data_IF_692039831225
#
_entry.id   IF_692039831225
#
_cell.length_a   1.000
_cell.length_b   1.000
_cell.length_c   1.000
_cell.angle_alpha   90.00
_cell.angle_beta   90.00
_cell.angle_gamma   90.00
#
_symmetry.space_group_name_H-M   'P 1'
#
loop_
_entity.id
_entity.type
_entity.pdbx_description
1 polymer ?
#
# COMPACT_ATOMS: atom_id res chain seq x y z
N UNK A 1 -25.63 1.93 -23.36
CA UNK A 1 -25.75 2.73 -22.89
C UNK A 1 -24.23 3.09 -23.71
N UNK A 2 -24.13 3.83 -24.43
CA UNK A 2 -23.25 4.60 -25.20
C UNK A 2 -22.06 5.79 -24.39
N UNK A 3 -20.95 5.47 -24.30
CA UNK A 3 -19.74 7.18 -24.27
C UNK A 3 -18.69 6.13 -24.73
N UNK A 4 -18.40 6.54 -25.79
CA UNK A 4 -17.24 7.26 -26.42
C UNK A 4 -16.26 7.98 -25.28
N UNK A 5 -14.96 6.94 -25.82
CA UNK A 5 -13.92 7.40 -27.27
C UNK A 5 -13.37 8.71 -26.34
N UNK A 6 -11.85 8.82 -25.67
CA UNK A 6 -11.07 10.17 -26.28
C UNK A 6 -9.62 8.83 -26.92
N UNK A 7 -9.07 10.18 -27.96
CA UNK A 7 -8.07 9.36 -28.42
C UNK A 7 -6.78 9.84 -27.92
N UNK A 8 -5.69 8.66 -27.55
CA UNK A 8 -4.37 8.83 -28.71
C UNK A 8 -3.62 10.04 -28.88
N UNK A 9 -2.49 9.73 -27.97
CA UNK A 9 -1.18 10.50 -29.25
C UNK A 9 0.03 9.76 -28.76
N UNK A 10 1.02 8.96 -29.61
CA UNK A 10 1.46 8.23 -29.41
C UNK A 10 3.29 9.12 -29.65
N UNK A 11 4.24 8.83 -29.57
CA UNK A 11 5.30 9.09 -30.49
C UNK A 11 5.96 10.16 -30.12
N UNK A 12 7.26 9.69 -30.36
CA UNK A 12 8.63 10.44 -30.52
C UNK A 12 9.82 11.32 -29.97
N UNK A 13 10.73 11.69 -30.00
CA UNK A 13 11.91 11.34 -30.46
C UNK A 13 12.39 12.98 -30.52
N UNK A 14 13.31 13.40 -29.41
CA UNK A 14 15.09 13.88 -29.57
C UNK A 14 14.90 15.46 -29.77
N UNK A 15 15.69 16.39 -30.15
CA UNK A 15 16.79 16.68 -28.86
C UNK A 15 17.06 18.45 -29.57
N UNK A 16 17.98 18.74 -28.33
CA UNK A 16 18.67 20.14 -28.89
C UNK A 16 18.43 21.36 -28.36
N UNK A 17 18.79 22.35 -27.28
CA UNK A 17 18.71 23.69 -27.69
C UNK A 17 19.93 23.72 -26.49
N UNK A 18 21.32 24.52 -27.50
CA UNK A 18 22.25 25.01 -26.23
C UNK A 18 21.53 26.59 -26.31
N UNK A 19 21.99 27.79 -25.59
CA UNK A 19 22.23 29.38 -25.19
C UNK A 19 23.08 29.45 -24.40
N UNK A 20 24.25 29.73 -24.69
CA UNK A 20 24.26 31.48 -24.86
C UNK A 20 24.24 32.28 -23.59
N UNK A 21 25.19 31.92 -22.61
CA UNK A 21 25.31 33.09 -21.47
C UNK A 21 27.03 33.72 -21.78
N UNK A 22 26.78 35.28 -21.92
CA UNK A 22 27.59 35.76 -22.36
C UNK A 22 28.49 36.04 -21.48
N UNK A 23 29.84 36.09 -21.99
CA UNK A 23 31.00 36.71 -21.27
C UNK A 23 31.36 37.86 -21.81
N UNK A 24 31.19 38.28 -20.46
CA UNK A 24 31.90 39.88 -20.01
C UNK A 24 33.42 39.79 -20.04
N UNK A 25 33.45 40.77 -21.51
CA UNK A 25 34.96 40.96 -21.57
C UNK A 25 35.33 42.49 -20.91
N UNK A 26 36.55 42.18 -20.14
CA UNK A 26 36.33 43.58 -18.98
C UNK A 26 38.36 43.39 -19.07
N UNK A 27 38.70 44.47 -19.24
CA UNK A 27 40.07 45.07 -19.48
C UNK A 27 41.37 44.13 -20.10
N UNK A 28 42.16 44.59 -20.50
CA UNK A 28 42.91 44.28 -20.98
C UNK A 28 44.17 43.83 -19.96
N UNK A 29 44.86 42.38 -20.05
CA UNK A 29 45.89 41.59 -18.90
C UNK A 29 46.84 41.23 -20.21
N UNK A 30 47.86 41.42 -19.28
CA UNK A 30 49.01 41.57 -20.32
C UNK A 30 49.80 40.02 -20.50
N UNK A 31 48.97 39.01 -20.40
CA UNK A 31 49.55 37.57 -20.29
C UNK A 31 48.04 36.75 -20.82
N UNK A 32 48.11 36.80 -22.26
CA UNK A 32 47.39 36.01 -22.94
C UNK A 32 47.47 34.45 -23.06
N UNK A 33 47.11 33.99 -21.91
CA UNK A 33 46.78 32.57 -21.48
C UNK A 33 45.43 32.16 -22.48
N UNK A 34 46.16 31.29 -24.28
CA UNK A 34 45.30 30.69 -24.97
C UNK A 34 45.43 29.22 -24.98
N UNK A 35 44.59 28.19 -25.17
CA UNK A 35 45.18 26.90 -25.12
C UNK A 35 46.10 26.15 -24.21
N UNK A 36 45.85 26.69 -23.17
CA UNK A 36 47.22 26.16 -21.75
C UNK A 36 48.62 26.27 -22.14
N UNK A 37 48.77 27.36 -23.07
CA UNK A 37 50.24 28.48 -23.46
C UNK A 37 50.39 29.63 -22.56
N UNK A 38 51.06 29.95 -22.47
CA UNK A 38 51.52 31.05 -21.57
C UNK A 38 52.67 31.73 -22.07
N UNK A 39 51.97 33.44 -22.88
CA UNK A 39 53.23 34.11 -23.52
C UNK A 39 53.71 34.67 -22.68
N UNK A 40 55.12 34.66 -22.68
CA UNK A 40 56.05 35.67 -21.68
C UNK A 40 56.60 36.63 -22.58
N UNK A 41 56.16 38.01 -22.62
CA UNK A 41 57.23 38.91 -23.43
C UNK A 41 57.94 39.31 -22.81
N UNK A 42 59.15 39.52 -23.55
CA UNK A 42 60.94 39.67 -23.15
C UNK A 42 61.02 40.88 -23.54
N UNK A 43 62.30 41.67 -22.90
CA UNK A 43 62.54 43.17 -22.77
C UNK A 43 63.32 43.35 -24.82
N UNK A 44 63.47 42.43 -25.23
CA UNK A 44 63.40 42.83 -26.97
C UNK A 44 62.00 43.16 -27.43
N UNK A 45 61.09 42.88 -27.03
CA UNK A 45 59.88 42.59 -27.60
C UNK A 45 59.33 41.91 -28.55
N UNK A 46 60.06 40.29 -28.13
CA UNK A 46 60.05 38.83 -28.60
C UNK A 46 58.83 38.42 -27.66
N UNK A 47 58.06 37.65 -27.95
CA UNK A 47 57.66 36.66 -26.66
C UNK A 47 57.60 35.11 -27.09
N UNK A 48 58.20 34.51 -25.91
CA UNK A 48 57.94 33.28 -26.18
C UNK A 48 56.87 32.71 -25.38
N UNK A 49 56.37 31.45 -26.19
CA UNK A 49 55.71 30.44 -25.49
C UNK A 49 55.68 29.28 -24.75
N UNK A 50 55.60 29.45 -23.51
CA UNK A 50 55.65 28.77 -22.47
C UNK A 50 54.54 27.81 -21.95
N UNK A 51 55.01 26.00 -21.79
CA UNK A 51 53.42 25.38 -21.24
C UNK A 51 53.31 26.04 -20.33
N UNK A 52 54.30 25.57 -19.36
CA UNK A 52 53.87 26.09 -17.45
C UNK A 52 54.83 26.74 -17.12
N UNK A 53 54.67 27.59 -16.47
CA UNK A 53 56.12 28.16 -15.34
C UNK A 53 55.91 26.59 -14.02
N UNK A 54 57.25 26.63 -13.89
CA UNK A 54 57.67 25.86 -12.75
C UNK A 54 58.07 26.31 -11.87
N UNK A 55 58.71 27.45 -11.66
CA UNK A 55 59.31 28.14 -10.63
C UNK A 55 60.02 29.25 -10.82
N UNK A 56 60.51 30.51 -10.15
CA UNK A 56 61.37 31.29 -9.98
C UNK A 56 62.62 31.29 -9.15
N UNK A 57 63.89 31.49 -9.88
CA UNK A 57 64.99 31.64 -8.63
C UNK A 57 65.41 33.31 -8.61
N UNK A 58 66.04 33.27 -8.17
CA UNK A 58 66.79 35.01 -8.03
C UNK A 58 67.36 35.43 -9.27
N UNK A 59 67.59 35.19 -10.32
CA UNK A 59 68.19 34.78 -11.39
C UNK A 59 67.23 34.69 -12.18
N UNK A 60 66.21 33.84 -12.05
CA UNK A 60 65.93 32.97 -13.45
C UNK A 60 64.40 32.19 -13.45
N UNK A 61 63.65 32.18 -14.79
CA UNK A 61 62.04 31.84 -14.60
C UNK A 61 62.88 30.54 -15.24
N UNK A 62 62.58 29.37 -14.57
CA UNK A 62 62.03 27.83 -14.63
C UNK A 62 60.84 27.90 -15.26
N UNK A 63 61.04 27.54 -16.86
CA UNK A 63 59.52 27.37 -17.52
C UNK A 63 59.82 26.11 -18.47
N UNK A 64 58.59 25.00 -19.03
CA UNK A 64 58.44 24.12 -19.61
C UNK A 64 57.96 24.55 -20.85
N UNK A 65 58.77 24.65 -21.98
CA UNK A 65 58.29 24.37 -23.27
C UNK A 65 58.39 23.46 -23.86
N UNK A 66 57.63 23.47 -25.62
CA UNK A 66 57.00 22.61 -26.36
C UNK A 66 58.82 22.01 -26.53
N UNK A 67 60.02 22.28 -26.15
CA UNK A 67 61.49 22.09 -26.49
C UNK A 67 61.88 21.02 -25.09
N UNK A 68 60.97 21.26 -23.69
CA UNK A 68 61.63 20.65 -22.65
C UNK A 68 61.72 22.02 -21.57
N UNK A 69 62.60 21.75 -20.54
CA UNK A 69 62.78 22.55 -19.33
C UNK A 69 63.36 23.34 -19.93
N UNK A 70 63.38 24.95 -19.88
CA UNK A 70 64.66 26.01 -20.12
C UNK A 70 64.47 26.88 -19.17
N UNK A 71 65.66 27.89 -18.46
CA UNK A 71 65.58 28.55 -18.17
C UNK A 71 65.54 30.15 -18.56
N UNK A 72 64.65 31.41 -18.22
CA UNK A 72 64.70 32.59 -18.88
C UNK A 72 65.22 33.51 -18.24
N UNK A 73 66.51 34.15 -18.36
CA UNK A 73 67.12 35.10 -16.95
C UNK A 73 66.00 36.37 -16.83
N UNK A 74 65.61 36.60 -15.81
CA UNK A 74 64.77 37.30 -15.05
C UNK A 74 64.82 38.96 -15.75
N UNK A 75 66.56 39.26 -16.38
CA UNK A 75 66.73 40.15 -17.06
C UNK A 75 66.03 40.51 -18.27
N UNK A 76 65.74 39.46 -19.16
CA UNK A 76 65.26 39.46 -19.76
C UNK A 76 63.93 39.73 -20.36
N UNK A 77 62.98 39.20 -19.13
CA UNK A 77 62.08 39.46 -19.16
C UNK A 77 61.05 41.61 -19.04
N UNK A 78 60.29 41.23 -19.82
CA UNK A 78 59.66 42.80 -19.72
C UNK A 78 58.83 43.22 -18.31
N UNK A 79 58.93 44.15 -17.59
CA UNK A 79 58.67 44.45 -16.39
C UNK A 79 56.90 43.85 -16.35
N UNK A 80 56.12 44.12 -17.39
CA UNK A 80 55.06 43.67 -16.96
C UNK A 80 54.52 42.05 -16.73
N UNK A 81 55.32 41.54 -17.86
CA UNK A 81 55.17 39.80 -18.04
C UNK A 81 55.93 39.32 -16.12
N UNK A 82 57.26 40.19 -15.72
CA UNK A 82 57.75 39.74 -14.11
C UNK A 82 56.76 40.04 -13.28
N UNK A 83 55.67 41.39 -13.51
CA UNK A 83 54.49 41.40 -12.34
C UNK A 83 53.40 40.33 -12.59
N UNK A 84 53.03 40.06 -13.69
CA UNK A 84 51.96 38.81 -13.85
C UNK A 84 52.62 37.56 -13.31
N UNK A 85 53.92 37.53 -13.38
CA UNK A 85 54.60 36.01 -13.05
C UNK A 85 54.37 36.03 -11.72
N UNK A 86 54.64 37.43 -11.16
CA UNK A 86 54.90 37.11 -9.24
C UNK A 86 53.88 37.23 -9.12
N UNK A 87 52.57 37.44 -9.60
CA UNK A 87 51.22 37.28 -9.28
C UNK A 87 50.48 36.06 -9.37
N UNK A 88 50.79 35.27 -10.04
CA UNK A 88 50.65 33.33 -10.74
C UNK A 88 51.51 32.48 -9.09
N UNK A 89 52.18 32.91 -8.65
CA UNK A 89 53.39 32.46 -7.94
C UNK A 89 52.05 32.36 -6.22
N UNK A 90 51.32 31.19 -5.98
CA UNK A 90 50.74 31.52 -4.77
C UNK A 90 51.47 31.83 -3.45
N UNK A 91 51.25 32.68 -2.82
CA UNK A 91 51.74 32.99 -1.58
C UNK A 91 51.73 31.90 -0.57
N UNK A 92 52.88 31.41 0.26
CA UNK A 92 52.74 30.35 1.28
C UNK A 92 51.30 30.53 2.01
N UNK A 93 51.22 31.92 2.65
CA UNK A 93 49.50 32.53 3.02
C UNK A 93 48.65 32.10 2.31
N UNK A 94 48.62 32.00 1.01
CA UNK A 94 47.61 31.63 -0.06
C UNK A 94 46.75 30.25 -0.11
N UNK A 95 48.15 29.65 0.09
CA UNK A 95 48.66 27.78 -0.08
C UNK A 95 47.83 27.99 1.60
N UNK A 96 47.82 28.47 2.91
CA UNK A 96 47.30 27.87 3.93
C UNK A 96 45.79 27.81 4.07
N UNK A 97 45.67 29.29 3.29
CA UNK A 97 44.02 29.79 3.47
C UNK A 97 42.96 28.59 2.18
N UNK A 98 43.80 27.90 1.62
CA UNK A 98 43.30 27.17 0.66
C UNK A 98 43.02 25.50 1.52
N UNK A 99 44.26 25.56 2.55
CA UNK A 99 43.84 24.11 3.00
C UNK A 99 42.98 24.36 3.97
N UNK A 100 42.64 25.48 4.90
CA UNK A 100 41.39 25.42 5.66
C UNK A 100 40.35 25.67 5.17
N UNK A 101 40.14 26.10 3.60
CA UNK A 101 39.06 26.13 3.54
C UNK A 101 38.58 24.65 2.46
N UNK A 102 39.54 23.98 2.32
CA UNK A 102 39.34 22.32 2.18
C UNK A 102 39.20 21.75 3.35
N UNK A 103 39.84 22.29 4.46
CA UNK A 103 39.49 21.14 5.65
C UNK A 103 37.85 21.46 6.48
N UNK A 104 37.52 22.99 6.09
CA UNK A 104 36.34 23.23 6.23
C UNK A 104 35.28 22.46 5.06
N UNK A 105 35.22 22.84 4.06
CA UNK A 105 34.80 21.72 2.87
C UNK A 105 34.61 20.45 3.17
N UNK A 106 35.59 19.54 3.34
CA UNK A 106 35.83 18.22 3.94
C UNK A 106 34.99 17.82 5.85
N UNK A 107 34.62 18.94 6.32
CA UNK A 107 33.84 19.27 7.52
C UNK A 107 32.31 19.08 7.53
N UNK A 108 32.13 19.92 6.21
CA UNK A 108 30.71 20.33 5.97
C UNK A 108 30.32 19.07 4.90
N UNK A 109 31.09 18.79 4.61
CA UNK A 109 30.73 17.49 3.29
C UNK A 109 30.32 16.03 4.56
N UNK A 110 30.88 15.52 5.42
CA UNK A 110 31.20 14.83 6.35
C UNK A 110 29.33 15.24 7.23
N UNK A 111 29.09 16.35 7.73
CA UNK A 111 27.93 16.47 8.03
C UNK A 111 26.58 16.41 7.33
N UNK A 112 26.89 16.61 6.10
CA UNK A 112 25.53 16.89 5.13
C UNK A 112 25.33 15.18 4.56
N UNK A 113 26.67 14.24 4.71
CA UNK A 113 26.12 13.12 4.91
C UNK A 113 26.07 11.90 5.81
N UNK A 114 26.11 12.67 6.99
CA UNK A 114 25.25 11.70 8.46
C UNK A 114 24.39 12.57 8.26
N UNK A 115 23.86 13.84 7.98
CA UNK A 115 22.63 14.09 8.03
C UNK A 115 21.83 13.37 6.91
N UNK A 116 21.68 13.30 6.07
CA UNK A 116 21.78 11.90 4.89
C UNK A 116 21.04 10.59 5.30
N UNK A 117 22.19 10.28 6.01
CA UNK A 117 22.49 8.89 6.75
C UNK A 117 20.88 8.71 7.47
N UNK A 118 20.82 10.11 8.12
CA UNK A 118 19.53 9.99 9.04
C UNK A 118 18.78 10.07 8.71
N UNK A 119 18.22 11.28 8.22
CA UNK A 119 16.66 10.92 6.94
C UNK A 119 16.63 9.62 6.60
N UNK A 120 17.70 8.96 5.75
CA UNK A 120 17.28 8.30 5.24
C UNK A 120 16.89 6.80 6.57
N UNK A 121 17.72 6.62 7.35
CA UNK A 121 17.50 5.80 8.43
C UNK A 121 15.72 5.86 9.19
N UNK A 122 15.48 7.58 9.23
CA UNK A 122 13.75 7.96 9.55
C UNK A 122 13.30 7.60 8.89
N UNK A 123 12.71 7.75 7.23
CA UNK A 123 12.57 7.64 6.56
C UNK A 123 12.29 5.89 6.62
N UNK A 124 13.24 5.14 6.62
CA UNK A 124 13.07 3.72 6.48
C UNK A 124 12.06 3.45 7.45
N UNK A 125 12.19 3.71 8.42
CA UNK A 125 11.73 3.72 9.44
C UNK A 125 10.48 3.98 10.04
N UNK A 126 10.16 5.02 9.27
CA UNK A 126 8.65 5.43 9.18
C UNK A 126 7.75 4.18 8.28
N UNK A 127 7.87 3.56 7.11
CA UNK A 127 7.97 2.90 5.94
C UNK A 127 7.33 1.58 6.85
N UNK A 128 8.86 1.22 7.37
CA UNK A 128 8.30 -0.01 8.16
C UNK A 128 7.50 0.05 9.90
N UNK A 129 7.35 1.20 9.95
CA UNK A 129 6.35 1.19 10.72
C UNK A 129 4.49 1.38 10.17
N UNK A 130 5.03 2.07 9.17
CA UNK A 130 3.52 2.08 8.30
C UNK A 130 3.44 0.79 8.13
N UNK A 131 4.06 0.01 7.31
CA UNK A 131 3.83 -1.80 6.77
C UNK A 131 3.30 -2.40 7.92
N UNK A 132 4.05 -2.75 8.92
CA UNK A 132 3.61 -2.86 10.31
C UNK A 132 2.22 -2.51 10.85
N UNK A 133 1.96 -1.38 10.71
CA UNK A 133 0.61 -1.06 11.15
C UNK A 133 -0.66 -1.33 9.96
N UNK A 134 0.31 -1.48 8.84
CA UNK A 134 -1.14 -1.97 7.60
C UNK A 134 -1.18 -3.72 7.67
N UNK A 135 -0.21 -4.09 8.49
CA UNK A 135 -0.69 -5.42 8.47
C UNK A 135 -1.27 -5.94 9.71
N UNK A 136 -1.24 -5.13 10.49
CA UNK A 136 -1.94 -5.54 11.88
C UNK A 136 -3.36 -4.98 11.74
N UNK A 137 -3.58 -4.12 10.85
CA UNK A 137 -4.90 -3.65 10.44
C UNK A 137 -5.69 -4.64 9.59
N UNK A 138 -4.77 -5.87 8.86
CA UNK A 138 -5.49 -6.64 7.95
C UNK A 138 -5.37 -7.71 8.54
N UNK A 139 -4.53 -8.45 9.45
CA UNK A 139 -4.71 -9.32 10.42
C UNK A 139 -6.16 -9.15 11.14
N UNK A 140 -6.37 -7.98 11.95
CA UNK A 140 -7.55 -7.64 12.92
C UNK A 140 -8.33 -7.61 11.62
N UNK A 141 -8.67 -7.04 10.76
CA UNK A 141 -10.11 -7.31 9.80
C UNK A 141 -10.40 -9.23 9.87
N UNK A 142 -9.47 -9.94 9.30
CA UNK A 142 -9.54 -11.06 8.75
C UNK A 142 -10.24 -11.79 10.07
N UNK A 143 -9.42 -11.17 11.31
CA UNK A 143 -10.05 -11.88 12.78
C UNK A 143 -11.45 -11.69 12.67
N UNK A 144 -11.69 -10.22 12.33
CA UNK A 144 -13.08 -9.81 12.55
C UNK A 144 -14.38 -10.38 11.60
N UNK A 145 -13.55 -10.75 10.87
CA UNK A 145 -14.04 -11.19 9.45
C UNK A 145 -14.99 -13.15 9.89
N UNK A 146 -13.70 -13.54 9.97
CA UNK A 146 -13.64 -14.53 10.51
C UNK A 146 -14.56 -15.07 11.52
N UNK A 147 -14.41 -14.10 13.03
CA UNK A 147 -15.71 -14.71 14.02
C UNK A 147 -16.80 -13.96 13.55
N UNK A 148 -16.97 -13.29 13.24
CA UNK A 148 -18.69 -12.57 12.33
C UNK A 148 -19.17 -13.93 11.49
N UNK A 149 -18.12 -14.90 10.62
CA UNK A 149 -18.53 -15.56 9.91
C UNK A 149 -18.90 -17.17 11.10
N UNK A 150 -18.00 -17.25 12.23
CA UNK A 150 -18.18 -18.42 13.16
C UNK A 150 -19.50 -17.91 13.82
N UNK A 151 -20.01 -16.49 14.33
CA UNK A 151 -21.50 -16.35 14.62
C UNK A 151 -22.30 -16.50 13.70
N UNK A 152 -22.11 -16.06 12.03
CA UNK A 152 -23.07 -16.52 11.42
C UNK A 152 -23.49 -17.66 11.27
N UNK A 153 -22.59 -19.05 11.31
CA UNK A 153 -22.50 -20.34 11.03
C UNK A 153 -23.84 -20.89 13.05
N UNK A 154 -23.18 -20.09 13.54
CA UNK A 154 -23.65 -20.83 15.19
C UNK A 154 -25.19 -20.25 15.18
N UNK A 155 -25.61 -18.63 14.33
CA UNK A 155 -27.10 -18.93 14.18
C UNK A 155 -27.88 -19.88 13.49
N UNK A 156 -27.17 -19.86 12.25
CA UNK A 156 -28.09 -20.85 11.22
C UNK A 156 -28.40 -22.10 11.58
N UNK A 157 -27.27 -22.86 12.56
CA UNK A 157 -27.57 -24.23 13.22
C UNK A 157 -28.55 -23.96 14.45
N UNK A 158 -28.69 -22.61 15.10
CA UNK A 158 -29.82 -22.59 15.90
C UNK A 158 -30.59 -22.65 15.46
N UNK A 159 -31.07 -21.43 14.61
CA UNK A 159 -32.56 -21.71 13.54
C UNK A 159 -32.91 -23.05 13.15
N UNK A 160 -31.42 -23.33 12.63
CA UNK A 160 -32.31 -25.01 11.94
C UNK A 160 -32.47 -25.81 13.10
N UNK A 161 -32.26 -25.81 14.25
CA UNK A 161 -32.53 -27.16 15.46
C UNK A 161 -33.68 -26.11 15.90
N UNK A 162 -34.00 -24.49 16.13
CA UNK A 162 -35.98 -24.55 16.01
C UNK A 162 -36.22 -24.81 15.77
N UNK A 163 -36.23 -24.51 14.05
CA UNK A 163 -37.23 -25.12 13.08
C UNK A 163 -37.53 -26.57 13.02
N UNK A 164 -36.65 -27.26 13.28
CA UNK A 164 -36.45 -28.97 13.15
C UNK A 164 -37.22 -29.39 14.28
N UNK A 165 -37.46 -28.65 15.66
CA UNK A 165 -37.94 -28.60 17.02
C UNK A 165 -39.34 -28.10 16.83
N UNK A 166 -39.84 -27.49 16.09
CA UNK A 166 -40.81 -26.41 15.59
C UNK A 166 -41.84 -27.41 15.05
N UNK A 167 -41.20 -28.26 14.03
CA UNK A 167 -41.58 -29.15 12.78
C UNK A 167 -42.26 -30.69 13.47
N UNK A 168 -41.18 -31.35 14.14
CA UNK A 168 -41.24 -31.97 15.75
C UNK A 168 -42.62 -31.79 16.13
N UNK A 169 -42.58 -30.71 16.92
CA UNK A 169 -44.00 -30.42 17.65
C UNK A 169 -45.09 -30.25 16.72
N UNK A 170 -45.68 -29.65 15.91
CA UNK A 170 -46.34 -29.64 14.95
C UNK A 170 -46.89 -31.17 14.19
N UNK A 171 -45.91 -32.40 14.72
CA UNK A 171 -46.46 -33.77 13.97
C UNK A 171 -46.92 -34.18 14.96
N UNK A 172 -45.91 -34.11 16.61
CA UNK A 172 -46.56 -34.09 17.65
C UNK A 172 -47.81 -33.69 17.42
N UNK A 173 -48.43 -32.73 17.54
CA UNK A 173 -50.06 -32.57 17.59
C UNK A 173 -51.09 -32.93 16.57
N UNK A 174 -50.32 -32.72 15.64
CA UNK A 174 -51.51 -33.31 14.31
C UNK A 174 -51.65 -35.28 14.85
N UNK A 175 -50.86 -35.65 15.22
CA UNK A 175 -50.90 -37.36 15.35
C UNK A 175 -51.92 -37.60 16.86
N UNK A 176 -51.51 -36.23 18.01
CA UNK A 176 -52.09 -36.32 18.98
C UNK A 176 -53.80 -35.75 18.88
N UNK A 177 -54.30 -35.32 17.77
CA UNK A 177 -55.20 -35.07 17.44
C UNK A 177 -55.94 -36.25 16.47
N UNK A 178 -55.10 -36.68 15.57
CA UNK A 178 -55.82 -38.20 15.56
C UNK A 178 -56.13 -39.28 16.11
N UNK A 179 -55.08 -39.04 16.98
CA UNK A 179 -55.40 -40.16 17.98
C UNK A 179 -56.93 -39.66 18.82
N UNK A 180 -56.93 -38.63 19.07
CA UNK A 180 -58.24 -37.87 19.86
C UNK A 180 -59.82 -38.74 18.71
N UNK A 181 -59.59 -37.81 17.92
CA UNK A 181 -60.51 -38.38 16.52
C UNK A 181 -60.52 -39.85 16.46
N UNK A 182 -59.99 -40.58 16.89
CA UNK A 182 -60.13 -42.18 16.52
C UNK A 182 -60.59 -42.68 18.05
N UNK A 183 -60.24 -42.40 19.23
CA UNK A 183 -61.14 -42.54 20.49
C UNK A 183 -62.54 -41.95 20.20
N UNK A 184 -62.53 -40.80 20.02
CA UNK A 184 -63.97 -40.23 19.83
C UNK A 184 -64.76 -40.97 19.01
N UNK A 185 -64.55 -41.79 17.46
CA UNK A 185 -65.08 -42.15 16.91
C UNK A 185 -65.40 -43.65 17.24
N UNK A 186 -64.43 -44.45 18.08
CA UNK A 186 -64.72 -45.76 18.82
C UNK A 186 -65.71 -45.51 20.09
N UNK A 187 -65.58 -44.10 20.54
CA UNK A 187 -66.77 -44.42 21.55
C UNK A 187 -68.10 -43.81 20.92
N UNK A 188 -67.98 -43.12 19.73
CA UNK A 188 -69.48 -43.06 19.11
C UNK A 188 -70.02 -44.26 18.56
N UNK A 189 -68.94 -44.97 18.09
CA UNK A 189 -69.51 -46.85 17.82
C UNK A 189 -70.11 -47.08 18.78
N UNK A 190 -69.37 -47.42 20.31
CA UNK A 190 -69.68 -48.41 21.44
C UNK A 190 -70.97 -47.43 21.63
N UNK A 191 -71.27 -46.49 21.69
CA UNK A 191 -72.86 -45.81 22.06
C UNK A 191 -74.08 -46.11 21.43
N UNK A 192 -73.23 -46.26 20.09
CA UNK A 192 -74.02 -46.53 18.78
C UNK A 192 -74.88 -48.27 19.21
N UNK A 193 -73.99 -49.10 19.74
CA UNK A 193 -74.26 -50.20 20.02
C UNK A 193 -75.01 -50.74 21.50
N UNK A 194 -74.50 -49.85 22.40
CA UNK A 194 -75.96 -49.84 23.28
C UNK A 194 -76.80 -49.58 23.23
N UNK A 195 -77.25 -48.33 22.82
CA UNK A 195 -78.37 -47.73 21.83
C UNK A 195 -78.91 -49.03 21.17
N UNK A 196 -78.57 -49.34 20.21
CA UNK A 196 -79.24 -50.76 19.50
C UNK A 196 -79.34 -51.90 20.57
N UNK A 197 -78.43 -52.17 21.55
CA UNK A 197 -78.42 -53.04 22.74
C UNK A 197 -79.57 -53.39 23.42
N UNK A 198 -80.20 -51.90 23.98
CA UNK A 198 -81.46 -51.30 24.70
C UNK A 198 -82.50 -51.17 23.91
N UNK A 199 -82.23 -51.05 23.00
CA UNK A 199 -83.62 -51.26 21.57
C UNK A 199 -84.49 -53.00 21.92
N UNK A 200 -82.94 -53.54 21.39
CA UNK A 200 -83.10 -55.08 21.28
C UNK A 200 -83.70 -55.71 22.67
N UNK A 201 -83.69 -55.22 24.33
CA UNK A 201 -83.55 -55.70 24.93
C UNK A 201 -85.13 -54.89 25.28
N UNK A 202 -85.54 -53.69 24.72
CA UNK A 202 -86.73 -53.06 25.11
C UNK A 202 -87.56 -53.99 23.73
N UNK A 203 -87.80 -54.29 22.92
CA UNK A 203 -88.86 -55.05 22.55
C UNK A 203 -89.05 -56.69 22.61
N UNK A 204 -87.86 -56.85 23.14
CA UNK A 204 -87.73 -58.53 23.64
C UNK A 204 -88.61 -58.87 25.01
N UNK A 205 -88.54 -57.56 25.74
CA UNK A 205 -89.18 -57.13 27.13
C UNK A 205 -90.54 -56.71 26.77
N UNK A 206 -90.74 -56.36 25.88
CA UNK A 206 -92.71 -56.18 25.36
C UNK A 206 -93.04 -57.40 24.59
N UNK A 207 -92.27 -57.73 24.13
CA UNK A 207 -92.79 -59.62 23.41
C UNK A 207 -92.92 -60.39 24.35
N UNK A 208 -92.42 -60.38 25.44
CA UNK A 208 -92.21 -61.44 26.87
C UNK A 208 -93.79 -60.74 27.31
N UNK A 209 -94.00 -59.70 28.06
CA UNK A 209 -95.24 -58.71 28.28
C UNK A 209 -96.41 -59.29 27.51
N UNK A 210 -96.15 -58.85 26.14
CA UNK A 210 -97.45 -59.68 25.59
C UNK A 210 -97.73 -61.00 25.27
N UNK A 211 -96.89 -62.05 25.74
CA UNK A 211 -96.98 -63.06 25.96
C UNK A 211 -97.51 -63.85 26.76
N UNK A 212 -97.28 -62.89 28.18
CA UNK A 212 -97.27 -63.14 29.46
C UNK A 212 -99.13 -62.79 29.61
N UNK A 213 -99.18 -61.88 29.10
CA UNK A 213 -101.08 -61.00 28.84
C UNK A 213 -101.77 -62.40 27.72
N UNK A 214 -100.95 -62.73 27.09
CA UNK A 214 -101.97 -63.61 26.23
C UNK A 214 -101.47 -64.88 26.99
N UNK A 215 -101.14 -65.87 27.87
CA UNK A 215 -101.26 -66.78 28.53
C UNK A 215 -102.23 -66.35 29.69
N UNK A 216 -102.60 -64.77 30.11
CA UNK A 216 -103.71 -64.80 30.88
C UNK A 216 -105.36 -64.65 30.45
N UNK A 217 -105.18 -64.82 28.98
CA UNK A 217 -106.37 -64.87 28.23
C UNK A 217 -106.32 -63.86 27.78
N UNK A 218 -106.33 -62.85 27.91
CA UNK A 218 -105.84 -61.23 26.81
C UNK A 218 -106.27 -61.31 25.41
N UNK A 219 -106.96 -60.83 24.95
CA UNK A 219 -106.74 -60.87 23.59
C UNK A 219 -106.35 -59.39 22.77
N UNK A 220 -105.03 -59.36 22.68
CA UNK A 220 -104.10 -58.33 21.97
C UNK A 220 -104.60 -57.85 20.78
N UNK A 221 -104.89 -56.85 20.13
CA UNK A 221 -105.20 -56.63 18.79
C UNK A 221 -103.66 -55.48 18.69
N UNK A 222 -103.01 -55.45 17.92
CA UNK A 222 -102.02 -54.78 17.22
C UNK A 222 -102.76 -53.77 16.13
N UNK A 223 -102.54 -52.93 15.75
CA UNK A 223 -103.01 -51.86 15.21
C UNK A 223 -101.74 -51.64 14.45
#
# INVERSE_FOLDING_TARGET
>A
MKTTLFALLLLAVTPALRADAPTVVSAASPVLQTNGMTEILMVDGSARRVRKILGMTPDSLRVMTDEGIGKIPLSSLHAQSLTAVNSLMETPDQMQARQQREAAAAQTYRENQAVKERMAAEENAMIGASQRAEAARQAAAQQAAAEAYARQQQYLMEAQKAQEAQRAARKAELAAAELRRAEAEQRWRQYNLDVATLQALQDLTYIAQLEYLRKLGYVIKIE
#
